data_IF_055546497504
#
_entry.id   IF_055546497504
#
_cell.length_a   1.000
_cell.length_b   1.000
_cell.length_c   1.000
_cell.angle_alpha   90.00
_cell.angle_beta   90.00
_cell.angle_gamma   90.00
#
_symmetry.space_group_name_H-M   'P 1'
#
loop_
_entity.id
_entity.type
_entity.pdbx_description
1 polymer ?
#
# COMPACT_ATOMS: atom_id res chain seq x y z
N UNK A 1 -61.48 11.59 4.16
CA UNK A 1 -61.14 10.70 4.47
C UNK A 1 -59.78 9.91 4.21
N UNK A 2 -59.11 10.61 3.28
CA UNK A 2 -58.34 10.23 2.23
C UNK A 2 -56.60 10.91 3.02
N UNK A 3 -56.67 11.89 3.39
CA UNK A 3 -55.34 12.65 4.13
C UNK A 3 -54.72 11.36 5.12
N UNK A 4 -55.23 11.14 5.77
CA UNK A 4 -55.03 9.99 6.96
C UNK A 4 -54.27 8.39 6.06
N UNK A 5 -54.49 8.11 5.24
CA UNK A 5 -54.38 6.97 4.39
C UNK A 5 -52.70 7.41 3.85
N UNK A 6 -52.41 8.83 3.38
CA UNK A 6 -51.37 8.95 2.72
C UNK A 6 -50.15 9.24 3.78
N UNK A 7 -50.48 9.95 4.95
CA UNK A 7 -49.00 9.74 6.29
C UNK A 7 -48.66 8.45 6.60
N UNK A 8 -49.56 7.95 6.60
CA UNK A 8 -49.37 6.38 7.30
C UNK A 8 -48.45 5.22 5.86
N UNK A 9 -49.00 5.87 4.98
CA UNK A 9 -47.80 5.23 3.63
C UNK A 9 -46.38 5.71 3.74
N UNK A 10 -46.23 7.38 3.50
CA UNK A 10 -45.09 7.89 4.08
C UNK A 10 -44.57 7.48 5.07
N UNK A 11 -45.03 7.10 6.21
CA UNK A 11 -44.14 6.91 7.46
C UNK A 11 -43.71 5.35 7.44
N UNK A 12 -44.37 4.82 6.58
CA UNK A 12 -43.93 3.37 6.37
C UNK A 12 -42.60 3.09 5.27
N UNK A 13 -42.82 3.93 4.38
CA UNK A 13 -41.86 4.07 3.70
C UNK A 13 -40.29 4.39 4.14
N UNK A 14 -40.65 5.38 4.53
CA UNK A 14 -38.85 5.95 5.99
C UNK A 14 -38.71 4.74 6.46
N UNK A 15 -39.18 4.60 7.58
CA UNK A 15 -38.93 3.14 8.04
C UNK A 15 -38.20 1.69 7.68
N UNK A 16 -38.81 1.62 6.45
CA UNK A 16 -38.19 0.62 5.21
C UNK A 16 -36.89 0.79 4.67
N UNK A 17 -36.87 2.30 4.17
CA UNK A 17 -35.37 2.73 3.94
C UNK A 17 -34.46 2.72 4.79
N UNK A 18 -35.03 3.30 6.28
CA UNK A 18 -33.74 2.93 7.38
C UNK A 18 -33.28 1.84 7.50
N UNK A 19 -33.90 0.13 8.14
CA UNK A 19 -33.78 -0.92 7.98
C UNK A 19 -32.96 -1.16 6.89
N UNK A 20 -33.16 -0.68 5.68
CA UNK A 20 -32.46 -1.07 4.38
C UNK A 20 -31.04 -0.30 4.37
N UNK A 21 -30.86 0.41 5.33
CA UNK A 21 -29.34 0.91 5.25
C UNK A 21 -28.68 0.95 6.45
N UNK A 22 -29.32 0.52 7.54
CA UNK A 22 -28.90 -0.58 8.68
C UNK A 22 -28.58 -1.71 8.57
N UNK A 23 -28.80 -2.29 7.58
CA UNK A 23 -29.14 -3.85 6.56
C UNK A 23 -27.52 -3.69 5.99
N UNK A 24 -26.81 -2.61 4.99
CA UNK A 24 -26.15 -2.24 4.40
C UNK A 24 -24.85 -1.66 5.03
N UNK A 25 -25.14 -1.33 6.39
CA UNK A 25 -24.09 -0.80 7.10
C UNK A 25 -23.11 -2.32 7.89
N UNK A 26 -24.57 -3.35 8.26
CA UNK A 26 -23.97 -4.78 8.79
C UNK A 26 -23.14 -5.30 7.91
N UNK A 27 -23.55 -5.60 6.32
CA UNK A 27 -22.99 -5.74 5.33
C UNK A 27 -20.78 -5.54 4.98
N UNK A 28 -20.92 -4.22 5.86
CA UNK A 28 -19.46 -3.27 5.42
C UNK A 28 -18.94 -4.74 6.74
N UNK A 29 -19.36 -5.24 7.80
CA UNK A 29 -18.58 -6.02 8.39
C UNK A 29 -18.51 -7.69 7.61
N UNK A 30 -18.94 -7.72 6.72
CA UNK A 30 -18.49 -9.27 6.11
C UNK A 30 -17.22 -9.92 5.97
N UNK A 31 -16.95 -10.81 6.07
CA UNK A 31 -15.38 -11.36 5.37
C UNK A 31 -14.86 -11.26 4.29
N UNK A 32 -15.90 -11.33 3.62
CA UNK A 32 -15.42 -11.15 1.84
C UNK A 32 -15.18 -9.64 1.30
N UNK A 33 -15.05 -8.22 2.29
CA UNK A 33 -14.65 -7.48 1.92
C UNK A 33 -13.45 -7.43 1.29
N UNK A 34 -12.85 -7.06 0.67
CA UNK A 34 -11.55 -6.84 0.23
C UNK A 34 -10.78 -5.70 0.59
N UNK A 35 -10.23 -5.88 1.86
CA UNK A 35 -9.22 -5.02 2.40
C UNK A 35 -7.79 -5.02 2.42
N UNK A 36 -6.85 -3.81 2.29
CA UNK A 36 -5.58 -3.79 2.64
C UNK A 36 -5.02 -2.42 2.83
N UNK A 37 -4.05 -3.25 4.26
CA UNK A 37 -3.87 -1.77 5.30
C UNK A 37 -2.23 -1.87 5.12
N UNK A 38 -1.33 -0.95 4.52
CA UNK A 38 -0.37 -0.42 4.32
C UNK A 38 0.31 0.60 5.14
N UNK A 39 1.72 0.27 5.76
CA UNK A 39 2.30 1.47 6.25
C UNK A 39 3.39 1.07 6.28
N UNK A 40 3.94 2.62 6.29
CA UNK A 40 5.76 2.74 5.97
C UNK A 40 5.62 3.44 6.85
N UNK A 41 6.70 2.77 8.23
CA UNK A 41 6.83 2.87 9.24
C UNK A 41 8.36 2.42 9.63
N UNK A 42 9.00 3.05 11.30
CA UNK A 42 10.34 2.73 12.28
C UNK A 42 11.29 2.97 10.87
N UNK A 43 11.93 4.37 10.39
CA UNK A 43 13.02 4.75 10.28
C UNK A 43 13.73 4.31 10.66
N UNK A 44 15.11 3.42 10.24
CA UNK A 44 16.73 2.91 11.15
C UNK A 44 17.58 3.08 9.92
N UNK A 45 18.21 4.45 11.11
CA UNK A 45 19.69 4.40 10.33
C UNK A 45 20.40 3.62 10.47
N UNK A 46 21.59 3.31 9.80
CA UNK A 46 22.49 2.39 10.02
C UNK A 46 24.08 2.71 9.33
N UNK A 47 24.94 2.67 10.24
CA UNK A 47 25.89 3.26 9.50
C UNK A 47 27.15 1.81 9.91
N UNK A 48 27.19 0.96 8.75
CA UNK A 48 28.40 0.20 8.64
C UNK A 48 30.03 0.68 9.48
N UNK A 49 30.34 0.15 10.25
CA UNK A 49 31.46 0.38 10.40
C UNK A 49 32.37 -0.04 9.99
N UNK A 50 32.54 -0.75 9.18
CA UNK A 50 33.93 -1.13 7.77
C UNK A 50 33.55 0.26 6.80
N UNK A 51 32.37 1.36 6.58
CA UNK A 51 32.65 2.53 5.99
C UNK A 51 31.60 3.86 6.14
N UNK A 52 32.08 4.58 6.43
CA UNK A 52 31.13 5.37 7.02
C UNK A 52 30.74 5.89 5.97
N UNK A 53 31.05 6.38 4.76
CA UNK A 53 30.41 6.55 3.49
C UNK A 53 28.80 6.05 3.47
N UNK A 54 29.35 4.94 4.05
CA UNK A 54 27.94 3.40 3.15
C UNK A 54 26.57 3.78 4.17
N UNK A 55 26.36 5.26 4.60
CA UNK A 55 25.35 5.13 6.10
C UNK A 55 24.43 5.23 5.00
N UNK A 56 23.16 4.86 5.47
CA UNK A 56 21.70 4.49 4.77
C UNK A 56 21.04 4.36 5.89
N UNK A 57 19.29 4.58 5.63
CA UNK A 57 17.92 4.66 6.44
C UNK A 57 17.08 3.40 5.60
N UNK A 58 16.65 2.51 6.63
CA UNK A 58 15.76 1.76 5.81
C UNK A 58 14.29 2.10 6.51
N UNK A 59 13.36 1.86 5.82
CA UNK A 59 11.98 1.65 6.29
C UNK A 59 11.23 0.11 6.15
N UNK A 60 10.34 -0.07 7.27
CA UNK A 60 9.73 -0.93 7.75
C UNK A 60 8.29 -0.88 7.05
N UNK A 61 8.18 -1.99 5.99
CA UNK A 61 6.60 -2.11 5.35
C UNK A 61 5.53 -3.13 6.00
N UNK A 62 5.04 -2.67 6.19
CA UNK A 62 3.58 -3.39 7.20
C UNK A 62 2.30 -3.56 6.03
N UNK A 63 2.04 -4.76 5.82
CA UNK A 63 0.96 -5.71 4.98
C UNK A 63 0.11 -6.40 5.63
N UNK A 64 -1.16 -5.97 5.76
CA UNK A 64 -2.11 -6.79 6.14
C UNK A 64 -3.16 -6.58 5.52
N UNK A 65 -3.53 -7.87 4.25
CA UNK A 65 -4.11 -7.81 3.40
C UNK A 65 -5.26 -8.97 3.34
N UNK A 66 -6.48 -9.56 3.13
CA UNK A 66 -7.18 -10.53 2.47
C UNK A 66 -7.47 -10.99 1.15
N UNK A 67 -6.16 -10.09 0.13
CA UNK A 67 -6.23 -10.27 -1.26
C UNK A 67 -5.60 -11.32 -1.83
N UNK A 68 -6.40 -12.34 -3.07
CA UNK A 68 -6.17 -13.49 -2.92
C UNK A 68 -5.04 -13.43 -3.74
N UNK A 69 -4.19 -12.48 -4.51
CA UNK A 69 -3.07 -11.91 -4.95
C UNK A 69 -1.80 -11.96 -4.16
N UNK A 70 -1.91 -11.96 -3.04
CA UNK A 70 -0.75 -11.94 -2.12
C UNK A 70 -0.86 -13.37 -1.26
N UNK A 71 -0.05 -13.73 -1.10
CA UNK A 71 0.96 -15.18 -0.69
C UNK A 71 0.67 -14.74 1.09
N UNK A 72 0.53 -14.11 1.71
CA UNK A 72 0.64 -13.42 2.90
C UNK A 72 -0.23 -12.88 3.41
N UNK A 73 -1.58 -12.59 4.62
CA UNK A 73 -1.77 -11.90 4.84
C UNK A 73 -1.81 -10.89 5.39
N UNK A 74 -0.48 -11.40 6.14
CA UNK A 74 0.18 -10.41 7.05
C UNK A 74 2.07 -10.69 6.60
N UNK A 75 2.96 -9.22 6.66
CA UNK A 75 4.36 -9.21 5.71
C UNK A 75 4.38 -8.30 6.89
N UNK A 76 5.98 -7.96 6.87
CA UNK A 76 6.57 -7.19 7.28
C UNK A 76 8.22 -7.00 6.61
N UNK A 77 8.51 -5.80 6.24
CA UNK A 77 9.40 -6.23 5.38
C UNK A 77 10.64 -5.06 5.67
N UNK A 78 11.22 -4.85 5.95
CA UNK A 78 12.07 -3.51 5.40
C UNK A 78 13.01 -2.89 3.56
N UNK A 79 12.96 -1.60 3.55
CA UNK A 79 13.80 -1.64 2.19
C UNK A 79 14.13 -0.16 2.64
N UNK A 80 15.59 0.13 1.63
CA UNK A 80 15.87 1.20 1.94
C UNK A 80 14.78 2.30 0.38
N UNK A 81 15.73 3.66 0.45
CA UNK A 81 15.11 4.15 -0.30
C UNK A 81 15.46 3.53 -2.13
N UNK A 82 16.35 3.47 -2.41
CA UNK A 82 16.90 2.91 -3.16
C UNK A 82 16.38 1.56 -4.00
N UNK A 83 15.90 1.35 -2.74
CA UNK A 83 15.38 -0.28 -3.29
C UNK A 83 13.40 -0.08 -4.13
N UNK A 84 12.93 0.92 -2.79
CA UNK A 84 11.81 1.85 -3.91
C UNK A 84 12.10 2.35 -5.64
N UNK A 85 13.49 2.86 -5.73
CA UNK A 85 13.41 3.46 -7.10
C UNK A 85 13.21 2.15 -8.00
N UNK A 86 14.19 1.07 -7.60
CA UNK A 86 14.23 -0.16 -8.32
C UNK A 86 12.70 -0.76 -8.51
N UNK A 87 12.12 -0.97 -7.68
CA UNK A 87 10.69 -1.43 -7.90
C UNK A 87 10.34 -0.41 -8.42
N UNK A 88 9.98 1.13 -8.31
CA UNK A 88 9.15 1.70 -9.46
C UNK A 88 9.62 1.66 -10.56
N UNK A 89 10.74 1.34 -11.30
CA UNK A 89 11.55 1.29 -12.57
C UNK A 89 10.86 -0.09 -13.01
N UNK A 90 10.95 -1.35 -12.13
CA UNK A 90 10.41 -2.74 -12.69
C UNK A 90 9.14 -2.44 -12.60
N UNK A 91 8.73 -1.98 -11.53
CA UNK A 91 6.65 -1.55 -11.97
C UNK A 91 6.50 -0.88 -13.31
N UNK A 92 7.32 0.33 -14.02
CA UNK A 92 6.70 0.56 -15.12
C UNK A 92 7.19 -0.14 -16.80
N UNK A 93 8.65 -0.90 -15.94
CA UNK A 93 8.76 -1.97 -16.98
C UNK A 93 7.64 -3.16 -17.23
N UNK A 94 7.07 -3.80 -16.08
CA UNK A 94 6.18 -4.88 -15.75
C UNK A 94 4.70 -4.31 -16.27
N UNK A 95 4.26 -3.10 -16.23
CA UNK A 95 2.70 -2.62 -16.18
C UNK A 95 2.75 -1.28 -16.50
N UNK A 96 3.39 -1.51 -18.52
CA UNK A 96 2.69 -0.44 -19.66
C UNK A 96 1.52 0.28 -19.13
N UNK A 97 0.44 -0.12 -19.28
CA UNK A 97 -0.82 0.23 -18.77
C UNK A 97 -0.93 1.09 -17.39
N UNK A 98 -0.64 0.99 -16.62
CA UNK A 98 -0.70 1.71 -15.48
C UNK A 98 0.29 2.85 -15.12
N UNK A 99 -0.13 3.64 -14.93
CA UNK A 99 0.78 5.26 -14.16
C UNK A 99 1.33 5.04 -12.97
N UNK A 100 2.52 4.69 -12.58
CA UNK A 100 3.12 4.46 -11.28
C UNK A 100 3.59 5.88 -11.21
N UNK A 101 3.19 6.31 -9.60
CA UNK A 101 3.13 7.52 -9.02
C UNK A 101 4.77 7.80 -9.19
N UNK A 102 5.10 8.94 -8.60
CA UNK A 102 6.30 9.28 -8.34
C UNK A 102 6.62 9.28 -7.09
N UNK A 103 8.60 8.42 -6.39
CA UNK A 103 8.62 8.94 -5.51
C UNK A 103 8.84 10.45 -5.10
N UNK A 104 9.09 10.17 -3.65
CA UNK A 104 9.54 11.44 -3.07
C UNK A 104 11.24 11.99 -3.24
N UNK A 105 11.34 13.24 -3.96
CA UNK A 105 12.57 13.80 -4.19
C UNK A 105 13.64 13.36 -3.80
N UNK A 106 15.02 13.31 -4.56
CA UNK A 106 16.57 12.68 -3.87
C UNK A 106 16.81 13.78 -2.92
N UNK A 107 17.00 13.57 -1.86
CA UNK A 107 17.37 14.63 -0.88
C UNK A 107 19.07 14.52 -0.50
N UNK A 108 20.07 15.37 -1.34
CA UNK A 108 21.70 15.04 -1.19
C UNK A 108 22.51 15.53 0.08
N UNK A 109 21.52 17.08 0.51
CA UNK A 109 22.23 17.57 1.49
C UNK A 109 21.22 17.24 2.62
N UNK A 110 21.55 16.77 4.10
CA UNK A 110 20.96 16.70 4.92
C UNK A 110 19.89 15.46 5.32
N UNK A 111 20.73 14.56 4.38
CA UNK A 111 19.80 13.12 4.10
C UNK A 111 18.97 12.39 5.20
N UNK A 112 19.99 12.38 6.25
CA UNK A 112 20.18 12.04 7.55
C UNK A 112 19.17 12.58 8.67
N UNK A 113 19.02 14.32 8.38
CA UNK A 113 17.92 14.70 9.26
C UNK A 113 16.75 13.97 9.46
N UNK A 114 16.01 14.08 10.61
CA UNK A 114 14.77 13.06 11.25
C UNK A 114 13.69 13.72 10.39
N UNK A 115 13.99 15.57 10.35
CA UNK A 115 12.40 15.93 9.12
C UNK A 115 12.59 15.40 7.88
N UNK A 116 14.04 15.16 7.44
CA UNK A 116 13.99 14.84 5.89
C UNK A 116 13.60 13.12 5.56
N UNK A 117 14.06 12.15 6.56
CA UNK A 117 13.47 10.95 6.92
C UNK A 117 12.16 10.62 7.42
N UNK A 118 11.40 11.67 7.58
CA UNK A 118 10.16 11.35 8.21
C UNK A 118 9.39 12.23 6.72
N UNK A 119 9.56 13.13 6.22
CA UNK A 119 9.28 13.64 4.91
C UNK A 119 8.74 12.19 3.83
N UNK A 120 10.46 11.61 3.72
CA UNK A 120 10.42 11.05 2.75
C UNK A 120 9.91 9.34 3.21
N UNK A 121 9.46 9.17 4.83
CA UNK A 121 8.90 8.24 4.94
C UNK A 121 7.19 8.25 4.79
N UNK A 122 6.55 9.25 4.74
CA UNK A 122 5.69 9.81 4.57
C UNK A 122 5.51 10.05 3.08
N UNK A 123 6.21 10.51 2.16
CA UNK A 123 6.22 10.12 0.44
C UNK A 123 6.23 8.84 0.40
N UNK A 124 7.20 8.14 0.70
CA UNK A 124 7.25 6.29 0.28
C UNK A 124 5.54 5.58 0.97
N UNK A 125 5.18 6.07 1.96
CA UNK A 125 3.91 5.14 2.00
C UNK A 125 2.99 6.06 1.51
N UNK A 126 2.70 6.98 1.23
CA UNK A 126 1.53 7.75 0.22
C UNK A 126 1.63 7.04 -1.79
N UNK A 127 3.34 6.52 -2.00
CA UNK A 127 3.50 5.97 -2.54
C UNK A 127 2.97 4.26 -2.44
N UNK A 128 3.59 3.23 -1.51
CA UNK A 128 2.60 2.42 -1.30
C UNK A 128 1.55 2.30 -1.54
N UNK A 129 0.54 3.22 -1.23
CA UNK A 129 -0.74 3.50 -0.50
C UNK A 129 -1.33 3.31 -2.00
N UNK A 130 -0.88 4.04 -3.18
CA UNK A 130 -1.61 3.88 -4.87
C UNK A 130 -1.21 2.82 -5.14
N UNK A 131 0.33 2.07 -5.37
CA UNK A 131 0.49 1.62 -5.92
C UNK A 131 0.00 -0.33 -4.91
N UNK A 132 0.31 -0.71 -3.97
CA UNK A 132 -0.44 -1.83 -3.85
C UNK A 132 -2.45 -1.22 -3.35
N UNK A 133 -2.72 -0.33 -3.61
CA UNK A 133 -4.27 -0.01 -4.12
C UNK A 133 -4.97 -0.31 -4.92
N UNK A 134 -4.06 0.05 -6.17
CA UNK A 134 -4.27 -0.65 -7.47
C UNK A 134 -4.76 -1.68 -8.18
N UNK A 135 -5.83 -2.01 -8.52
CA UNK A 135 -6.73 -3.51 -8.77
C UNK A 135 -5.83 -4.00 -9.99
N UNK A 136 -4.87 -3.82 -11.39
CA UNK A 136 -4.49 -4.29 -12.13
C UNK A 136 -2.93 -4.61 -11.85
N UNK A 137 -2.38 -3.96 -10.89
CA UNK A 137 -1.21 -4.29 -9.74
C UNK A 137 -1.23 -5.45 -8.97
N UNK A 138 -2.27 -5.44 -7.86
CA UNK A 138 -2.87 -6.66 -7.32
C UNK A 138 -3.06 -7.78 -7.60
N UNK A 139 -3.26 -8.07 -8.76
CA UNK A 139 -3.57 -9.31 -9.94
C UNK A 139 -2.41 -9.34 -10.65
N UNK A 140 -1.59 -8.69 -11.34
CA UNK A 140 -0.96 -8.95 -12.59
C UNK A 140 0.70 -8.65 -12.30
N UNK A 141 0.81 -8.03 -11.09
CA UNK A 141 1.97 -7.68 -10.49
C UNK A 141 2.96 -8.65 -10.07
N UNK A 142 3.94 -9.88 -10.11
CA UNK A 142 5.03 -10.21 -9.43
C UNK A 142 5.75 -9.67 -8.42
N UNK A 143 6.28 -8.44 -9.06
CA UNK A 143 7.30 -7.37 -8.50
C UNK A 143 6.60 -6.87 -7.40
N UNK A 144 5.24 -6.34 -6.93
CA UNK A 144 4.87 -5.97 -6.20
C UNK A 144 4.67 -6.77 -5.37
N UNK A 145 4.08 -8.61 -5.85
CA UNK A 145 4.01 -9.37 -4.12
C UNK A 145 5.43 -9.60 -3.65
N UNK A 146 6.51 -9.83 -4.58
CA UNK A 146 8.07 -9.51 -4.32
C UNK A 146 8.73 -8.54 -3.39
N UNK A 147 8.18 -7.65 -3.75
CA UNK A 147 8.40 -6.10 -3.06
C UNK A 147 8.17 -6.19 -1.55
N UNK A 148 6.70 -6.28 -1.28
CA UNK A 148 5.88 -6.66 -0.12
C UNK A 148 5.72 -7.45 0.72
N UNK A 149 6.39 -8.71 0.23
CA UNK A 149 6.30 -9.84 0.77
C UNK A 149 7.44 -10.62 0.74
N UNK A 150 8.73 -10.42 0.17
CA UNK A 150 9.96 -10.84 -0.24
C UNK A 150 10.75 -10.68 1.29
N UNK A 151 11.83 -11.62 1.35
CA UNK A 151 12.91 -11.18 1.80
C UNK A 151 14.30 -10.29 0.70
N UNK A 152 14.70 -9.28 1.65
CA UNK A 152 15.24 -8.35 0.27
C UNK A 152 16.32 -8.66 -0.75
N UNK A 153 17.31 -9.97 -0.41
CA UNK A 153 18.13 -10.86 -0.58
C UNK A 153 17.28 -11.33 -1.97
N UNK A 154 16.02 -11.71 -1.76
CA UNK A 154 15.30 -12.64 -2.86
C UNK A 154 14.24 -11.56 -4.25
N UNK A 155 14.59 -10.36 -3.08
CA UNK A 155 13.86 -9.17 -4.22
C UNK A 155 14.89 -8.61 -5.55
N UNK A 156 16.00 -8.25 -4.91
CA UNK A 156 17.04 -8.36 -5.72
C UNK A 156 17.54 -9.38 -7.06
N UNK A 157 17.15 -10.65 -6.61
CA UNK A 157 17.52 -11.70 -7.40
C UNK A 157 16.83 -11.74 -8.47
N UNK A 158 15.32 -11.49 -7.68
CA UNK A 158 13.80 -11.72 -8.65
C UNK A 158 14.39 -10.66 -10.05
N UNK A 159 14.66 -9.93 -9.22
CA UNK A 159 14.73 -8.80 -10.42
C UNK A 159 15.81 -8.43 -11.25
N UNK A 160 16.83 -9.08 -11.37
CA UNK A 160 17.88 -9.72 -12.20
C UNK A 160 17.71 -10.87 -13.11
N UNK A 161 17.01 -11.42 -12.57
CA UNK A 161 16.63 -13.19 -13.14
C UNK A 161 15.48 -12.10 -14.35
N UNK A 162 14.73 -11.28 -14.00
CA UNK A 162 13.65 -10.97 -15.43
C UNK A 162 13.87 -9.77 -16.11
N UNK A 163 15.54 -9.73 -15.97
CA UNK A 163 15.46 -8.81 -17.05
C UNK A 163 16.76 -9.25 -18.03
N UNK A 164 15.53 -8.99 -19.44
CA UNK A 164 16.08 -9.37 -20.80
C UNK A 164 17.32 -8.59 -21.45
#
# INVERSE_FOLDING_TARGET
MSKRQDEAQTHFSLHEQERQYADLSALSEHPLTTFSQRQVTDPQTHQPTASPSSRYTTYLIRLSTNIPAFKLRRSEVRRRYSDFEVFRDLLERESARVSIPTLPGKVYLNRFDDSVIEERRRGLERFLKIVVGHPLLQTGSRVLGGFVQGESSRFFVFALEDCP
#
